data_IF_898571747775
#
_entry.id   IF_898571747775
#
_cell.length_a   1.000
_cell.length_b   1.000
_cell.length_c   1.000
_cell.angle_alpha   90.00
_cell.angle_beta   90.00
_cell.angle_gamma   90.00
#
_symmetry.space_group_name_H-M   'P 1'
#
loop_
_entity.id
_entity.type
_entity.pdbx_description
1 polymer ?
#
# COMPACT_ATOMS: atom_id res chain seq x y z
N UNK A 1 12.82 -16.73 16.55
CA UNK A 1 12.87 -15.75 17.24
C UNK A 1 13.77 -14.78 16.15
N UNK A 2 13.14 -13.96 15.25
CA UNK A 2 13.90 -13.23 13.96
C UNK A 2 14.91 -11.92 14.60
N UNK A 3 16.14 -11.90 13.87
CA UNK A 3 17.05 -11.13 14.87
C UNK A 3 17.10 -10.03 13.19
N UNK A 4 17.51 -8.72 13.85
CA UNK A 4 18.06 -7.83 12.88
C UNK A 4 19.24 -7.39 13.37
N UNK A 5 20.36 -6.78 12.97
CA UNK A 5 21.41 -6.28 13.75
C UNK A 5 21.66 -6.77 15.25
N UNK A 6 21.41 -7.91 15.62
CA UNK A 6 21.66 -8.59 17.27
C UNK A 6 19.95 -7.94 17.97
N UNK A 7 19.45 -7.44 17.14
CA UNK A 7 18.24 -6.80 18.31
C UNK A 7 17.03 -7.82 17.79
N UNK A 8 15.89 -7.84 18.45
CA UNK A 8 14.75 -8.61 18.53
C UNK A 8 13.64 -7.90 16.94
N UNK A 9 13.74 -8.22 16.15
CA UNK A 9 12.74 -8.28 14.85
C UNK A 9 11.27 -8.03 15.55
N UNK A 10 10.89 -6.96 15.98
CA UNK A 10 9.50 -7.10 16.21
C UNK A 10 8.54 -7.43 15.09
N UNK A 11 7.68 -8.13 14.12
CA UNK A 11 6.85 -8.31 13.19
C UNK A 11 5.69 -8.00 13.07
N UNK A 12 5.13 -7.20 14.06
CA UNK A 12 3.95 -6.98 14.59
C UNK A 12 3.67 -5.54 13.81
N UNK A 13 4.69 -4.49 13.70
CA UNK A 13 4.39 -3.27 13.20
C UNK A 13 3.54 -3.80 10.92
N UNK A 14 4.24 -4.53 10.43
CA UNK A 14 3.38 -4.96 9.43
C UNK A 14 2.32 -5.59 8.74
N UNK A 15 1.19 -5.49 9.29
CA UNK A 15 0.02 -6.34 8.97
C UNK A 15 0.16 -7.41 8.12
N UNK A 16 0.63 -6.91 6.84
CA UNK A 16 0.55 -7.72 5.19
C UNK A 16 1.81 -8.92 5.07
N UNK A 17 2.99 -8.60 5.82
CA UNK A 17 4.08 -9.61 6.03
C UNK A 17 4.42 -10.82 6.47
N UNK A 18 3.16 -11.96 6.51
CA UNK A 18 3.40 -13.19 6.87
C UNK A 18 4.71 -14.45 6.85
N UNK A 19 5.83 -14.13 5.72
CA UNK A 19 6.66 -15.14 5.13
C UNK A 19 8.12 -14.01 5.06
N UNK A 20 8.60 -14.22 6.13
CA UNK A 20 9.79 -13.65 5.84
C UNK A 20 10.82 -14.32 5.52
N UNK A 21 11.85 -14.58 4.57
CA UNK A 21 12.75 -15.42 4.16
C UNK A 21 14.00 -14.63 4.23
N UNK A 22 15.18 -15.04 4.53
CA UNK A 22 16.56 -14.66 4.56
C UNK A 22 17.47 -15.74 3.39
N UNK A 23 18.20 -14.88 2.30
CA UNK A 23 19.21 -15.84 1.97
C UNK A 23 20.80 -14.60 2.22
N UNK A 24 21.59 -15.77 2.56
CA UNK A 24 22.77 -15.99 3.32
C UNK A 24 24.01 -16.38 2.00
N UNK A 25 24.80 -15.30 1.85
CA UNK A 25 25.76 -15.76 0.84
C UNK A 25 27.13 -15.63 1.59
N UNK A 26 28.16 -15.41 1.20
CA UNK A 26 29.33 -15.01 1.44
C UNK A 26 29.81 -13.70 1.81
N UNK A 27 29.15 -12.79 1.47
CA UNK A 27 28.87 -11.42 0.86
C UNK A 27 28.25 -10.80 0.79
N UNK A 28 26.81 -11.42 1.50
CA UNK A 28 25.62 -10.26 1.43
C UNK A 28 24.79 -11.34 2.47
N UNK A 29 23.74 -10.92 3.14
CA UNK A 29 22.38 -11.00 3.59
C UNK A 29 21.40 -10.37 3.12
N UNK A 30 20.49 -11.13 2.16
CA UNK A 30 19.46 -10.59 1.62
C UNK A 30 17.98 -11.37 2.46
N UNK A 31 17.06 -9.71 2.78
CA UNK A 31 15.88 -9.98 3.51
C UNK A 31 15.12 -9.61 2.91
N UNK A 32 13.84 -10.17 2.68
CA UNK A 32 12.41 -10.23 2.18
C UNK A 32 11.65 -10.84 2.86
N UNK A 33 10.33 -9.71 2.78
CA UNK A 33 9.24 -10.74 2.97
C UNK A 33 7.91 -10.88 1.85
N UNK A 34 7.33 -11.67 1.97
CA UNK A 34 6.30 -12.24 1.37
C UNK A 34 5.10 -11.99 2.25
N UNK A 35 4.44 -10.59 0.74
CA UNK A 35 3.11 -10.04 1.15
C UNK A 35 2.26 -11.07 0.93
N UNK A 36 1.05 -11.72 1.99
CA UNK A 36 0.35 -11.97 2.03
C UNK A 36 -1.19 -11.18 2.07
N UNK A 37 -1.50 -11.63 0.56
CA UNK A 37 -2.77 -10.95 0.14
C UNK A 37 -3.94 -11.52 -0.55
N UNK A 38 -5.02 -11.18 -0.53
CA UNK A 38 -6.35 -11.69 -1.29
C UNK A 38 -6.26 -10.33 -1.70
N UNK A 39 -6.29 -10.78 -3.35
CA UNK A 39 -7.41 -9.37 -4.20
C UNK A 39 -8.67 -9.62 -3.85
N UNK A 40 -9.23 -9.70 -2.81
CA UNK A 40 -10.76 -10.11 -3.18
C UNK A 40 -11.43 -8.79 -3.30
N UNK A 41 -12.07 -9.06 -4.46
CA UNK A 41 -13.32 -7.99 -5.08
C UNK A 41 -14.33 -7.96 -4.41
N UNK A 42 -14.73 -7.16 -3.80
CA UNK A 42 -15.87 -7.13 -2.60
C UNK A 42 -16.54 -6.05 -3.70
N UNK A 43 -17.61 -6.46 -4.15
CA UNK A 43 -18.50 -6.34 -5.08
C UNK A 43 -19.35 -4.59 -4.48
N UNK A 44 -18.62 -3.51 -4.70
CA UNK A 44 -18.61 -1.90 -3.84
C UNK A 44 -18.90 -1.16 -5.07
N UNK A 45 -20.13 -0.32 -4.90
CA UNK A 45 -20.88 0.53 -5.59
C UNK A 45 -20.18 1.74 -5.31
N UNK A 46 -19.45 2.47 -4.27
CA UNK A 46 -19.13 3.52 -4.14
C UNK A 46 -18.08 4.05 -5.17
N UNK A 47 -18.23 5.15 -5.03
CA UNK A 47 -16.73 5.45 -6.25
C UNK A 47 -15.34 5.79 -5.60
N UNK A 48 -14.36 5.71 -5.54
CA UNK A 48 -12.97 5.35 -4.71
C UNK A 48 -13.23 6.53 -4.45
N UNK A 49 -13.04 7.99 -4.46
CA UNK A 49 -13.14 9.15 -3.86
C UNK A 49 -14.30 8.64 -2.47
N UNK A 50 -15.12 8.14 -2.65
CA UNK A 50 -16.03 8.34 -1.31
C UNK A 50 -15.71 7.36 -0.43
N UNK A 51 -15.11 6.14 -0.92
CA UNK A 51 -14.56 5.30 -0.19
C UNK A 51 -13.37 5.60 0.38
N UNK A 52 -12.32 6.80 -0.07
CA UNK A 52 -11.47 7.55 0.28
C UNK A 52 -12.00 8.43 1.61
N UNK A 53 -12.89 9.13 1.38
CA UNK A 53 -13.77 10.28 1.74
C UNK A 53 -13.27 9.40 3.91
N UNK A 54 -14.62 8.06 3.69
CA UNK A 54 -15.24 7.22 4.15
C UNK A 54 -14.01 7.31 5.23
N UNK A 55 -13.23 6.49 4.80
CA UNK A 55 -11.84 6.24 5.61
C UNK A 55 -11.55 7.29 6.28
N UNK A 56 -10.89 8.37 5.23
CA UNK A 56 -10.06 9.25 6.25
C UNK A 56 -11.04 10.08 7.60
N UNK A 57 -12.77 9.86 7.15
CA UNK A 57 -13.31 10.80 8.11
C UNK A 57 -13.60 9.68 9.50
N UNK A 58 -13.09 8.56 9.31
CA UNK A 58 -13.41 7.39 10.59
C UNK A 58 -11.89 7.30 11.28
N UNK A 59 -10.72 7.79 10.56
CA UNK A 59 -9.60 7.48 11.41
C UNK A 59 -8.93 9.21 11.68
N UNK A 60 -9.25 10.17 10.72
CA UNK A 60 -8.76 11.57 11.64
C UNK A 60 -9.67 12.14 11.64
N UNK A 61 -8.86 13.41 12.57
CA UNK A 61 -10.33 14.51 13.20
C UNK A 61 -9.85 15.76 11.78
N UNK A 62 -11.24 15.83 11.39
CA UNK A 62 -11.77 17.22 10.95
C UNK A 62 -11.08 17.93 10.62
N UNK A 63 -10.08 18.50 11.16
CA UNK A 63 -9.17 19.37 10.95
C UNK A 63 -7.92 18.85 9.56
N UNK A 64 -7.71 17.86 9.90
CA UNK A 64 -6.74 16.76 9.23
C UNK A 64 -7.30 16.47 7.82
N UNK A 65 -8.76 16.18 7.95
CA UNK A 65 -9.05 15.20 6.56
C UNK A 65 -8.16 15.64 4.83
N UNK A 66 -8.42 16.73 4.92
CA UNK A 66 -7.89 17.89 4.31
C UNK A 66 -6.79 17.36 3.32
N UNK A 67 -5.73 17.39 4.84
CA UNK A 67 -4.07 16.80 4.20
C UNK A 67 -4.11 16.11 4.39
N UNK A 68 -4.89 15.02 4.93
CA UNK A 68 -4.07 13.46 4.76
C UNK A 68 -4.78 12.98 3.44
N UNK A 69 -6.10 13.50 2.94
CA UNK A 69 -6.63 13.35 1.84
C UNK A 69 -5.47 13.81 0.53
N UNK A 70 -4.85 15.28 0.76
CA UNK A 70 -4.09 15.78 -0.25
C UNK A 70 -2.74 14.70 -0.33
N UNK A 71 -2.06 13.87 0.92
CA UNK A 71 -1.27 13.30 1.52
C UNK A 71 -1.20 11.80 0.45
N UNK A 72 -2.22 11.36 1.06
CA UNK A 72 -2.90 10.35 0.46
C UNK A 72 -2.85 10.12 -1.35
N UNK A 73 -3.03 11.13 -1.88
CA UNK A 73 -3.48 11.08 -3.38
C UNK A 73 -1.89 11.74 -3.85
N UNK A 74 -1.65 12.56 -3.42
CA UNK A 74 0.30 12.84 -3.68
C UNK A 74 1.22 11.35 -3.54
N UNK A 75 0.82 10.54 -2.56
CA UNK A 75 1.82 9.17 -2.46
C UNK A 75 1.28 8.50 -4.10
N UNK A 76 0.15 8.09 -4.32
CA UNK A 76 -0.34 7.68 -5.19
C UNK A 76 0.31 8.11 -6.75
N UNK A 77 -0.01 9.40 -6.86
CA UNK A 77 0.11 9.92 -7.80
C UNK A 77 1.79 10.31 -8.29
N UNK A 78 2.44 9.88 -7.33
CA UNK A 78 3.77 10.11 -6.84
C UNK A 78 4.19 8.97 -7.81
N UNK A 79 4.28 7.83 -7.45
CA UNK A 79 4.27 6.16 -7.81
C UNK A 79 3.61 6.28 -9.50
N UNK A 80 2.67 7.00 -9.66
CA UNK A 80 1.98 6.77 -10.68
C UNK A 80 2.83 7.51 -11.98
N UNK A 81 3.23 8.79 -11.86
CA UNK A 81 4.03 9.56 -12.70
C UNK A 81 5.58 8.28 -12.65
N UNK A 82 5.96 8.26 -11.77
CA UNK A 82 7.40 7.03 -11.46
C UNK A 82 7.05 5.68 -12.33
N UNK A 83 6.07 5.20 -12.73
CA UNK A 83 5.39 4.43 -13.40
C UNK A 83 5.50 4.93 -15.18
N UNK A 84 5.01 6.08 -15.08
CA UNK A 84 5.06 6.76 -16.38
C UNK A 84 6.04 6.93 -16.88
N UNK A 85 7.05 7.19 -16.18
CA UNK A 85 8.65 8.04 -17.02
C UNK A 85 9.38 6.79 -17.12
N UNK A 86 9.46 5.83 -15.81
CA UNK A 86 10.71 4.48 -15.89
C UNK A 86 10.00 3.41 -16.78
N UNK A 87 8.58 2.69 -16.96
CA UNK A 87 8.50 1.80 -17.26
C UNK A 87 7.15 2.01 -18.62
N UNK A 88 7.52 1.29 -19.63
CA UNK A 88 7.02 1.44 -20.65
C UNK A 88 5.89 0.26 -20.75
N UNK A 89 6.17 -0.84 -20.03
CA UNK A 89 5.18 -2.00 -19.80
C UNK A 89 5.22 -2.19 -18.64
N UNK A 90 3.73 -2.13 -17.37
CA UNK A 90 3.72 -2.77 -16.43
C UNK A 90 2.09 -3.40 -16.29
N UNK A 91 1.86 -4.26 -15.47
CA UNK A 91 0.58 -4.63 -15.28
C UNK A 91 -0.20 -4.07 -14.05
N UNK A 92 -1.58 -4.36 -13.95
CA UNK A 92 -2.42 -3.75 -12.88
C UNK A 92 -1.88 -4.00 -11.06
N UNK A 93 -1.58 -5.34 -11.51
CA UNK A 93 -1.52 -5.98 -10.16
C UNK A 93 -0.04 -5.85 -9.66
N UNK A 94 0.95 -5.44 -10.70
CA UNK A 94 2.52 -4.39 -10.16
C UNK A 94 2.14 -3.44 -9.18
N UNK A 95 1.29 -2.70 -10.09
CA UNK A 95 1.28 -1.18 -9.70
C UNK A 95 0.42 -0.98 -8.49
N UNK A 96 -0.82 -1.98 -8.21
CA UNK A 96 -1.12 -2.24 -7.33
C UNK A 96 -0.94 -2.26 -5.80
N UNK A 97 0.29 -3.25 -6.46
CA UNK A 97 0.85 -4.11 -4.96
C UNK A 97 1.87 -2.92 -4.72
N UNK A 98 2.61 -2.02 -5.50
CA UNK A 98 3.86 -0.84 -5.13
C UNK A 98 2.70 -0.07 -4.88
N UNK A 99 1.77 0.14 -4.77
CA UNK A 99 0.89 1.23 -4.17
C UNK A 99 0.44 0.78 -2.75
N UNK A 100 0.54 -0.21 -2.55
CA UNK A 100 0.12 -1.15 -1.00
C UNK A 100 1.27 -0.81 -0.54
N UNK A 101 2.37 -1.27 -0.84
CA UNK A 101 3.85 -1.56 -0.28
C UNK A 101 3.79 -0.10 -0.06
N UNK A 102 3.43 1.13 -0.13
CA UNK A 102 3.94 2.33 -0.12
C UNK A 102 3.37 2.99 1.18
N UNK A 103 2.24 2.23 1.66
CA UNK A 103 1.71 2.65 2.65
C UNK A 103 1.82 1.51 3.62
N UNK A 104 2.84 0.78 3.90
CA UNK A 104 2.71 -0.65 4.70
C UNK A 104 3.71 -0.18 5.75
N UNK A 105 3.34 0.95 6.51
CA UNK A 105 4.45 1.74 7.43
C UNK A 105 3.15 2.10 8.76
N UNK A 106 3.61 2.26 10.21
CA UNK A 106 3.76 2.32 11.12
C UNK A 106 2.15 3.36 11.32
N UNK A 107 3.11 4.99 10.53
CA UNK A 107 1.99 5.99 10.14
C UNK A 107 0.24 5.42 9.78
N UNK A 108 0.50 4.56 8.84
CA UNK A 108 -0.55 4.54 7.97
C UNK A 108 -1.33 2.95 8.55
N UNK A 109 -1.18 2.60 9.57
CA UNK A 109 -1.45 1.47 9.92
C UNK A 109 -2.88 1.36 9.84
N UNK A 110 -3.51 2.35 10.39
CA UNK A 110 -4.86 2.63 10.94
C UNK A 110 -5.81 2.77 9.42
N UNK A 111 -5.12 3.24 8.50
CA UNK A 111 -5.08 3.10 6.96
C UNK A 111 -5.38 2.21 6.34
N UNK A 112 -4.72 1.54 6.48
CA UNK A 112 -4.53 -0.44 5.55
C UNK A 112 -5.42 -0.88 6.43
N UNK A 113 -5.85 -1.37 7.74
CA UNK A 113 -6.63 -2.00 8.60
C UNK A 113 -8.22 -1.70 8.43
N UNK A 114 -8.24 -0.70 7.71
CA UNK A 114 -9.73 -0.16 7.63
C UNK A 114 -10.01 -1.04 6.16
N UNK A 115 -11.41 -1.86 6.60
CA UNK A 115 -12.06 -2.59 5.77
C UNK A 115 -11.83 -2.44 4.15
N UNK A 116 -12.38 -0.74 3.98
CA UNK A 116 -12.65 -0.61 2.57
C UNK A 116 -11.21 -0.39 1.89
N UNK A 117 -10.24 -0.09 2.51
CA UNK A 117 -8.73 0.37 2.14
C UNK A 117 -8.58 -0.38 0.87
N UNK A 118 -8.90 -2.12 0.36
CA UNK A 118 -8.47 -3.01 -0.60
C UNK A 118 -9.16 -2.18 -1.66
N UNK A 119 -10.80 -2.17 -1.34
CA UNK A 119 -11.02 -1.70 -2.16
C UNK A 119 -10.93 -0.38 -2.85
N UNK A 120 -10.77 1.22 -2.10
CA UNK A 120 -10.31 1.96 -2.47
C UNK A 120 -9.01 1.94 -3.19
N UNK A 121 -8.20 1.26 -2.52
CA UNK A 121 -6.54 0.87 -3.76
C UNK A 121 -6.83 0.88 -5.13
N UNK A 122 -7.73 -0.95 -5.18
CA UNK A 122 -8.50 -1.25 -6.77
C UNK A 122 -8.70 -0.35 -7.35
N UNK A 123 -9.98 0.46 -6.75
CA UNK A 123 -10.79 1.30 -7.83
C UNK A 123 -9.74 2.36 -8.08
N UNK A 124 -8.85 2.91 -7.20
CA UNK A 124 -8.23 4.26 -7.53
C UNK A 124 -6.83 3.61 -8.41
N UNK A 125 -6.35 2.59 -8.63
CA UNK A 125 -5.44 1.85 -9.55
C UNK A 125 -5.79 1.91 -10.89
N UNK A 126 -7.11 1.15 -10.86
CA UNK A 126 -7.74 1.22 -11.93
C UNK A 126 -8.27 1.99 -12.69
N UNK A 127 -8.63 3.06 -11.63
CA UNK A 127 -8.07 4.72 -12.76
C UNK A 127 -7.82 5.11 -13.26
N UNK A 128 -6.41 5.03 -12.75
CA UNK A 128 -5.44 6.02 -13.00
C UNK A 128 -4.83 4.80 -14.20
N UNK A 129 -4.86 3.73 -13.96
CA UNK A 129 -4.05 2.90 -15.13
C UNK A 129 -4.77 2.95 -16.24
N UNK A 130 -5.93 2.95 -16.46
CA UNK A 130 -7.19 3.42 -17.37
C UNK A 130 -6.98 4.57 -18.07
N UNK A 131 -7.06 5.74 -17.29
CA UNK A 131 -6.72 7.00 -17.42
C UNK A 131 -5.16 7.43 -18.62
N UNK A 132 -4.57 6.35 -19.38
CA UNK A 132 -3.43 6.11 -20.42
C UNK A 132 -4.09 7.36 -21.66
N UNK A 133 -4.40 8.98 -21.42
CA UNK A 133 -4.40 9.96 -21.95
C UNK A 133 -3.14 11.06 -21.63
#
# INVERSE_FOLDING_TARGET
MIQYQGQEFNDNPYPFYKNYKVYNNEYSNTHWWELDFELNQIDDNRAWREILEDIISNIYKEDKIKSKRASINGRISGIHGSYKSKRTNYDIEEFITDIRASFNNVMDREFILHPDFNSFVSKRCTELFHSKK
#
